data_IF_764946523408
#
_entry.id   IF_764946523408
#
_cell.length_a   1.000
_cell.length_b   1.000
_cell.length_c   1.000
_cell.angle_alpha   90.00
_cell.angle_beta   90.00
_cell.angle_gamma   90.00
#
_symmetry.space_group_name_H-M   'P 1'
#
loop_
_entity.id
_entity.type
_entity.pdbx_description
1 polymer ?
#
# COMPACT_ATOMS: atom_id res chain seq x y z
N UNK A 1 18.03 -5.08 -58.82
CA UNK A 1 16.76 -4.48 -58.57
C UNK A 1 15.68 -5.42 -59.34
N UNK A 2 14.68 -6.24 -58.17
CA UNK A 2 13.92 -5.01 -57.47
C UNK A 2 13.56 -5.47 -56.03
N UNK A 3 13.58 -4.80 -55.21
CA UNK A 3 12.80 -5.34 -53.71
C UNK A 3 10.60 -5.04 -53.72
N UNK A 4 10.70 -6.02 -53.49
CA UNK A 4 9.01 -6.10 -53.31
C UNK A 4 8.80 -5.47 -51.96
N UNK A 5 8.49 -4.12 -52.04
CA UNK A 5 7.75 -3.10 -50.91
C UNK A 5 7.34 -3.20 -49.78
N UNK A 6 7.48 -3.39 -48.71
CA UNK A 6 7.27 -3.93 -47.38
C UNK A 6 6.23 -2.76 -47.12
N UNK A 7 4.81 -3.01 -47.05
CA UNK A 7 3.63 -2.31 -47.15
C UNK A 7 3.57 -1.87 -45.55
N UNK A 8 4.02 -0.39 -45.40
CA UNK A 8 4.09 -0.14 -43.78
C UNK A 8 2.32 -0.43 -43.56
N UNK A 9 2.08 -1.10 -42.33
CA UNK A 9 1.55 -0.68 -41.70
C UNK A 9 1.08 0.21 -40.96
N UNK A 10 0.55 1.57 -41.05
CA UNK A 10 0.17 2.76 -40.50
C UNK A 10 -1.08 2.51 -39.05
N UNK A 11 -0.79 2.77 -38.14
CA UNK A 11 -1.46 2.74 -36.33
C UNK A 11 -2.68 3.44 -36.61
N UNK A 12 -4.06 2.22 -37.16
CA UNK A 12 -5.12 2.40 -36.77
C UNK A 12 -5.11 3.51 -35.88
N UNK A 13 -5.84 4.15 -35.82
CA UNK A 13 -6.65 4.97 -34.53
C UNK A 13 -7.69 3.93 -33.90
N UNK A 14 -7.05 3.13 -32.70
CA UNK A 14 -8.26 2.80 -31.80
C UNK A 14 -9.70 3.77 -31.74
N UNK A 15 -10.59 3.28 -32.56
CA UNK A 15 -12.01 4.12 -32.43
C UNK A 15 -12.75 3.78 -30.79
N UNK A 16 -12.78 4.60 -30.24
CA UNK A 16 -14.10 4.65 -28.76
C UNK A 16 -13.59 3.30 -28.17
N UNK A 17 -13.36 3.34 -27.40
CA UNK A 17 -13.60 2.83 -25.68
C UNK A 17 -14.75 3.22 -25.36
N UNK A 18 -15.43 1.98 -25.45
CA UNK A 18 -16.94 2.24 -25.55
C UNK A 18 -17.55 2.76 -24.02
N UNK A 19 -18.15 3.71 -22.95
CA UNK A 19 -18.49 3.96 -22.18
C UNK A 19 -18.03 2.25 -20.90
N UNK A 20 -17.35 2.55 -19.68
CA UNK A 20 -17.25 0.79 -19.16
C UNK A 20 -18.66 0.72 -18.98
N UNK A 21 -18.84 -0.84 -18.89
CA UNK A 21 -20.01 -1.37 -18.06
C UNK A 21 -20.38 -1.16 -16.55
N UNK A 22 -19.07 -0.42 -16.04
CA UNK A 22 -19.37 0.27 -14.54
C UNK A 22 -20.35 1.22 -14.72
N UNK A 23 -20.24 2.37 -16.30
CA UNK A 23 -20.79 3.72 -15.84
C UNK A 23 -22.13 3.24 -16.01
N UNK A 24 -22.59 2.81 -17.03
CA UNK A 24 -24.05 1.81 -17.20
C UNK A 24 -24.54 1.03 -16.33
N UNK A 25 -23.76 0.27 -15.20
CA UNK A 25 -24.55 -0.06 -14.04
C UNK A 25 -24.88 0.93 -13.03
N UNK A 26 -23.76 1.79 -12.82
CA UNK A 26 -24.16 3.14 -12.19
C UNK A 26 -25.13 3.76 -12.68
N UNK A 27 -25.54 4.21 -13.74
CA UNK A 27 -26.24 4.90 -14.63
C UNK A 27 -27.83 3.91 -13.94
N UNK A 28 -28.31 2.77 -14.32
CA UNK A 28 -28.67 2.52 -13.97
C UNK A 28 -29.29 1.72 -12.48
N UNK A 29 -28.98 1.64 -11.23
CA UNK A 29 -28.56 1.91 -10.09
C UNK A 29 -28.87 3.01 -9.70
N UNK A 30 -28.60 4.63 -10.49
CA UNK A 30 -28.98 5.84 -10.14
C UNK A 30 -30.79 6.19 -10.57
N UNK A 31 -31.08 5.69 -11.86
CA UNK A 31 -32.43 6.00 -12.29
C UNK A 31 -32.93 4.75 -11.38
N UNK A 32 -32.64 3.45 -10.79
CA UNK A 32 -33.44 3.25 -9.85
C UNK A 32 -33.30 3.58 -9.13
N UNK A 33 -32.61 4.11 -8.25
CA UNK A 33 -32.78 4.82 -6.91
C UNK A 33 -33.40 6.27 -7.14
N UNK A 34 -33.31 7.16 -8.04
CA UNK A 34 -34.46 7.93 -8.37
C UNK A 34 -36.20 7.90 -8.06
N UNK A 35 -36.12 6.46 -8.98
CA UNK A 35 -37.46 6.43 -8.58
C UNK A 35 -38.03 5.73 -7.73
N UNK A 36 -37.14 4.71 -6.80
CA UNK A 36 -37.52 4.34 -5.70
C UNK A 36 -37.44 5.76 -4.75
N UNK A 37 -36.83 6.47 -4.68
CA UNK A 37 -36.92 7.78 -3.83
C UNK A 37 -38.68 8.76 -4.31
N UNK A 38 -38.86 8.64 -5.30
CA UNK A 38 -39.62 9.13 -6.10
C UNK A 38 -41.00 8.94 -5.25
N UNK A 39 -40.96 7.12 -5.40
CA UNK A 39 -42.53 6.20 -4.83
C UNK A 39 -42.48 6.32 -3.12
N UNK A 40 -41.23 6.63 -2.91
CA UNK A 40 -41.54 6.57 -1.42
C UNK A 40 -42.24 7.90 -0.92
N UNK A 41 -41.69 9.16 -1.64
CA UNK A 41 -42.67 10.49 -1.61
C UNK A 41 -44.19 10.36 -1.75
N UNK A 42 -44.29 9.73 -2.71
CA UNK A 42 -45.96 9.42 -3.30
C UNK A 42 -46.52 8.62 -2.04
N UNK A 43 -46.28 7.54 -1.96
CA UNK A 43 -46.35 6.98 -0.74
C UNK A 43 -47.00 7.25 0.94
N UNK A 44 -45.77 7.87 0.63
CA UNK A 44 -45.68 9.20 2.18
C UNK A 44 -47.45 10.16 1.68
N UNK A 45 -47.47 10.51 0.83
CA UNK A 45 -48.29 11.66 0.93
C UNK A 45 -49.79 10.90 0.31
N UNK A 46 -49.75 9.86 0.42
CA UNK A 46 -51.44 9.04 0.27
C UNK A 46 -51.45 8.36 1.48
N UNK A 47 -50.86 8.35 2.22
CA UNK A 47 -51.61 7.03 3.61
C UNK A 47 -51.78 8.43 4.25
N UNK A 48 -50.98 9.77 4.82
CA UNK A 48 -51.02 10.33 5.75
C UNK A 48 -52.69 10.59 6.57
N UNK A 49 -53.12 9.42 7.28
CA UNK A 49 -54.37 9.73 8.55
C UNK A 49 -54.43 8.96 10.03
N UNK A 50 -53.19 8.05 9.97
CA UNK A 50 -53.12 6.70 10.48
C UNK A 50 -52.19 5.99 11.04
N UNK A 51 -50.71 6.72 10.81
CA UNK A 51 -50.07 6.37 10.20
C UNK A 51 -48.78 5.43 10.05
N UNK A 52 -48.27 5.54 11.90
CA UNK A 52 -47.16 5.67 12.29
C UNK A 52 -46.69 3.78 12.31
N UNK A 53 -47.65 2.78 12.42
CA UNK A 53 -47.14 1.53 12.28
C UNK A 53 -47.00 1.18 10.71
N UNK A 54 -47.45 1.83 9.47
CA UNK A 54 -47.72 1.33 8.49
C UNK A 54 -46.09 2.48 7.71
N UNK A 55 -46.42 3.55 8.28
CA UNK A 55 -44.72 4.08 8.35
C UNK A 55 -43.46 3.61 8.38
N UNK A 56 -43.26 2.45 9.65
CA UNK A 56 -42.42 1.95 10.35
C UNK A 56 -42.15 1.16 9.72
N UNK A 57 -43.05 -0.44 9.09
CA UNK A 57 -42.88 -1.15 8.49
C UNK A 57 -42.32 -0.74 6.87
N UNK A 58 -42.96 0.11 6.40
CA UNK A 58 -42.47 0.29 5.01
C UNK A 58 -40.91 1.11 5.29
N UNK A 59 -40.41 2.01 6.21
CA UNK A 59 -39.04 2.17 6.51
C UNK A 59 -38.10 1.62 6.84
N UNK A 60 -38.63 0.04 7.35
CA UNK A 60 -38.05 -1.12 7.59
C UNK A 60 -37.66 -1.59 6.26
N UNK A 61 -38.50 -2.28 5.38
CA UNK A 61 -38.48 -2.59 3.97
C UNK A 61 -37.35 -1.46 3.54
N UNK A 62 -37.60 -0.47 3.41
CA UNK A 62 -36.60 0.63 2.49
C UNK A 62 -35.28 0.04 2.79
N UNK A 63 -35.10 0.14 4.31
CA UNK A 63 -33.67 -0.22 4.91
C UNK A 63 -32.95 -1.24 4.42
N UNK A 64 -34.15 -2.55 4.66
CA UNK A 64 -33.07 -3.65 4.24
C UNK A 64 -32.73 -3.30 2.55
N UNK A 65 -33.75 -2.78 1.72
CA UNK A 65 -33.36 -2.56 0.48
C UNK A 65 -32.19 -1.80 -0.01
N UNK A 66 -31.90 -0.72 1.17
CA UNK A 66 -30.57 -0.19 1.06
C UNK A 66 -29.78 -0.65 1.67
N UNK A 67 -29.88 -1.93 2.52
CA UNK A 67 -28.58 -2.59 3.16
C UNK A 67 -28.00 -3.67 1.91
N UNK A 68 -29.00 -4.40 1.24
CA UNK A 68 -29.33 -5.60 0.37
C UNK A 68 -28.48 -4.74 -1.28
N UNK A 69 -28.69 -3.64 -1.28
CA UNK A 69 -28.52 -2.76 -2.31
C UNK A 69 -26.60 -2.38 -1.67
N UNK A 70 -26.56 -1.91 -0.79
CA UNK A 70 -24.93 -1.32 -0.61
C UNK A 70 -24.27 -3.10 -0.25
N UNK A 71 -25.10 -4.02 0.24
CA UNK A 71 -23.68 -5.27 0.09
C UNK A 71 -23.84 -5.57 -1.04
N UNK A 72 -24.95 -5.62 -2.10
CA UNK A 72 -24.35 -6.01 -3.21
C UNK A 72 -23.18 -5.02 -4.18
N UNK A 73 -23.65 -3.65 -3.61
CA UNK A 73 -21.98 -2.73 -4.17
C UNK A 73 -21.06 -3.47 -3.47
N UNK A 74 -20.73 -3.58 -2.03
CA UNK A 74 -19.43 -4.13 -1.50
C UNK A 74 -19.12 -5.28 -1.92
N UNK A 75 -19.80 -6.25 -2.63
CA UNK A 75 -19.18 -7.05 -3.06
C UNK A 75 -18.64 -7.11 -4.34
N UNK A 76 -19.15 -6.28 -5.05
CA UNK A 76 -18.22 -6.25 -6.54
C UNK A 76 -17.34 -4.80 -6.24
N UNK A 77 -16.97 -4.26 -5.32
CA UNK A 77 -15.52 -4.22 -4.82
C UNK A 77 -14.85 -5.21 -4.14
N UNK A 78 -15.25 -6.21 -3.80
CA UNK A 78 -14.25 -6.97 -2.77
C UNK A 78 -13.19 -7.64 -3.41
N UNK A 79 -13.25 -8.11 -4.94
CA UNK A 79 -12.28 -8.55 -5.89
C UNK A 79 -10.97 -7.94 -5.93
N UNK A 80 -10.95 -6.73 -5.49
CA UNK A 80 -9.82 -5.51 -5.36
C UNK A 80 -9.19 -5.53 -4.15
N UNK A 81 -10.06 -5.77 -2.97
CA UNK A 81 -9.41 -5.52 -1.86
C UNK A 81 -8.96 -6.98 -0.47
N UNK A 82 -8.26 -6.21 0.23
CA UNK A 82 -7.84 -7.25 1.17
C UNK A 82 -9.41 -7.96 1.68
N UNK A 83 -9.39 -8.97 2.33
CA UNK A 83 -10.48 -9.37 2.78
C UNK A 83 -10.61 -9.06 4.52
N UNK A 84 -10.12 -8.37 4.66
CA UNK A 84 -10.22 -7.61 6.71
C UNK A 84 -10.96 -6.64 6.39
N UNK A 85 -10.62 -5.90 5.24
CA UNK A 85 -11.67 -4.52 4.77
C UNK A 85 -13.13 -4.78 4.06
N UNK A 86 -13.21 -6.11 3.80
CA UNK A 86 -14.97 -6.33 3.21
C UNK A 86 -15.28 -6.86 4.60
N UNK A 87 -14.70 -7.56 6.03
CA UNK A 87 -15.44 -7.53 6.61
C UNK A 87 -15.29 -6.41 7.65
N UNK A 88 -14.75 -5.56 8.01
CA UNK A 88 -14.91 -4.14 8.05
C UNK A 88 -16.21 -3.27 8.25
N UNK A 89 -16.49 -3.35 6.12
CA UNK A 89 -17.17 -2.97 5.50
C UNK A 89 -18.88 -3.78 5.88
N UNK A 90 -18.77 -4.78 5.97
CA UNK A 90 -19.98 -5.51 6.48
C UNK A 90 -20.35 -5.46 7.36
N UNK A 91 -19.26 -5.14 8.70
CA UNK A 91 -19.54 -5.25 9.88
C UNK A 91 -20.58 -3.00 10.13
N UNK A 92 -20.02 -2.69 9.34
CA UNK A 92 -20.04 -1.15 9.11
C UNK A 92 -21.91 -1.19 8.76
N UNK A 93 -22.24 -2.10 7.97
CA UNK A 93 -23.64 -1.85 7.04
C UNK A 93 -24.29 -2.94 7.82
N UNK A 94 -24.19 -3.82 8.66
CA UNK A 94 -24.58 -4.45 9.53
C UNK A 94 -25.05 -3.41 11.11
N UNK A 95 -23.91 -3.12 11.56
CA UNK A 95 -24.46 -1.70 12.48
C UNK A 95 -25.00 -0.82 12.16
N UNK A 96 -25.34 -0.04 10.75
CA UNK A 96 -26.15 0.79 10.44
C UNK A 96 -27.72 -0.05 10.09
N UNK A 97 -27.64 -1.13 9.85
CA UNK A 97 -28.96 -1.70 9.44
C UNK A 97 -29.63 -1.73 11.29
N UNK A 98 -28.42 -2.26 12.28
CA UNK A 98 -29.29 -2.10 13.27
C UNK A 98 -29.65 -1.17 13.88
N UNK A 99 -28.60 -0.30 13.66
CA UNK A 99 -29.15 1.55 14.37
C UNK A 99 -30.44 2.16 13.69
N UNK A 100 -30.75 2.16 12.11
CA UNK A 100 -31.42 2.40 11.80
C UNK A 100 -33.02 1.45 12.02
N UNK A 101 -32.87 0.04 12.16
CA UNK A 101 -34.04 -0.63 12.90
C UNK A 101 -34.50 -0.18 14.05
N UNK A 102 -33.70 -0.04 15.57
CA UNK A 102 -34.01 0.83 16.39
C UNK A 102 -34.52 2.10 15.85
N UNK A 103 -33.75 2.75 15.57
CA UNK A 103 -34.35 4.63 15.38
C UNK A 103 -35.95 4.38 14.82
N UNK A 104 -36.28 3.28 13.92
CA UNK A 104 -37.50 3.30 13.25
C UNK A 104 -38.54 2.96 14.37
N UNK A 105 -38.37 1.85 15.22
CA UNK A 105 -39.32 1.17 16.26
C UNK A 105 -39.28 2.01 17.40
N UNK A 106 -38.13 3.28 17.62
CA UNK A 106 -38.27 3.66 18.71
C UNK A 106 -39.53 4.71 19.31
N UNK A 107 -40.44 4.82 19.81
CA UNK A 107 -41.49 5.57 20.03
C UNK A 107 -41.08 7.38 20.03
N UNK A 108 -41.87 8.16 18.66
CA UNK A 108 -41.55 9.24 18.41
C UNK A 108 -41.95 9.97 19.72
N UNK A 109 -41.36 10.88 20.26
CA UNK A 109 -41.71 12.05 21.09
C UNK A 109 -42.41 13.28 20.43
N UNK A 110 -42.39 13.68 19.37
CA UNK A 110 -42.34 14.60 18.45
C UNK A 110 -43.19 15.05 17.24
N UNK A 111 -44.33 14.81 17.25
CA UNK A 111 -45.10 14.57 16.09
C UNK A 111 -44.41 15.05 14.48
N UNK A 112 -43.56 15.95 14.51
CA UNK A 112 -42.53 16.30 13.27
C UNK A 112 -41.15 15.58 13.35
N UNK A 113 -40.83 14.25 14.58
CA UNK A 113 -39.62 13.93 14.41
C UNK A 113 -39.37 13.16 13.04
N UNK A 114 -40.13 12.51 12.17
CA UNK A 114 -39.64 11.43 11.60
C UNK A 114 -38.50 11.91 10.78
N UNK A 115 -38.41 13.20 10.12
CA UNK A 115 -37.49 13.66 8.64
C UNK A 115 -36.41 13.90 9.89
N UNK A 116 -35.99 14.56 10.80
CA UNK A 116 -35.09 14.61 11.70
C UNK A 116 -34.32 13.26 11.63
N UNK A 117 -35.58 12.17 12.47
CA UNK A 117 -34.56 11.10 12.33
C UNK A 117 -33.68 10.36 11.67
N UNK A 118 -34.69 10.88 10.26
CA UNK A 118 -34.28 10.31 8.56
C UNK A 118 -32.58 11.08 8.41
N UNK A 119 -32.88 12.06 8.85
CA UNK A 119 -31.63 12.93 8.58
C UNK A 119 -30.30 12.40 9.50
N UNK A 120 -30.78 12.52 10.56
CA UNK A 120 -30.37 11.62 11.91
C UNK A 120 -29.83 10.27 11.70
N UNK A 121 -30.07 8.99 11.25
CA UNK A 121 -29.85 8.62 10.59
C UNK A 121 -28.33 8.21 9.02
N UNK A 122 -29.01 9.26 8.74
CA UNK A 122 -27.69 9.82 7.71
C UNK A 122 -26.91 10.27 7.62
N UNK A 123 -26.22 10.81 9.24
CA UNK A 123 -25.68 11.38 9.45
C UNK A 123 -24.87 9.78 10.18
N UNK A 124 -25.39 9.26 10.88
CA UNK A 124 -24.65 8.13 11.31
C UNK A 124 -24.09 7.34 10.42
N UNK A 125 -24.84 7.43 9.15
CA UNK A 125 -24.22 6.35 8.10
C UNK A 125 -23.05 6.84 7.50
N UNK A 126 -23.25 8.50 7.31
CA UNK A 126 -21.88 9.38 6.89
C UNK A 126 -20.92 8.91 8.02
N UNK A 127 -20.93 9.00 9.24
CA UNK A 127 -19.77 8.68 10.37
C UNK A 127 -19.25 7.49 10.48
N UNK A 128 -20.09 6.77 9.82
CA UNK A 128 -19.62 4.65 10.05
C UNK A 128 -19.02 4.88 8.41
N UNK A 129 -18.90 5.38 7.40
CA UNK A 129 -18.49 5.41 6.43
C UNK A 129 -16.64 6.64 6.43
N UNK A 130 -17.09 7.57 7.15
CA UNK A 130 -15.99 8.25 7.22
C UNK A 130 -14.99 7.74 8.40
N UNK A 131 -15.19 6.42 9.25
CA UNK A 131 -14.21 5.97 9.72
C UNK A 131 -13.87 4.71 9.28
N UNK A 132 -14.67 4.25 8.59
CA UNK A 132 -14.07 2.95 7.67
C UNK A 132 -12.72 3.67 6.17
N UNK A 133 -13.67 4.92 5.82
CA UNK A 133 -12.68 5.96 4.62
C UNK A 133 -11.01 6.30 5.64
N UNK A 134 -11.37 6.52 6.83
CA UNK A 134 -10.07 6.92 7.61
C UNK A 134 -9.11 5.68 7.80
N UNK A 135 -9.72 4.42 8.56
CA UNK A 135 -9.26 3.29 8.48
C UNK A 135 -8.05 2.69 7.35
N UNK A 136 -8.78 3.45 5.71
CA UNK A 136 -8.26 2.91 4.66
C UNK A 136 -7.53 3.83 4.02
N UNK A 137 -7.54 4.74 4.09
CA UNK A 137 -6.25 6.13 4.04
C UNK A 137 -5.23 5.98 5.13
N UNK A 138 -5.12 5.72 6.06
CA UNK A 138 -4.70 5.77 7.19
C UNK A 138 -3.86 4.64 7.30
N UNK A 139 -4.13 3.32 6.90
CA UNK A 139 -3.39 2.32 6.85
C UNK A 139 -2.69 1.97 5.59
N UNK A 140 -2.89 2.52 4.41
CA UNK A 140 -2.02 3.08 2.84
C UNK A 140 -1.03 3.78 3.75
N UNK A 141 -1.08 5.10 4.10
CA UNK A 141 0.07 5.96 4.89
C UNK A 141 0.76 4.99 5.77
N UNK A 142 0.75 4.12 6.73
CA UNK A 142 1.34 3.24 7.81
C UNK A 142 2.57 2.48 6.82
N UNK A 143 1.39 2.05 5.98
CA UNK A 143 2.60 0.74 4.96
C UNK A 143 4.07 1.49 4.50
N UNK A 144 4.22 2.45 4.23
CA UNK A 144 5.33 2.92 4.14
C UNK A 144 6.53 3.04 4.85
N UNK A 145 6.04 2.81 6.02
CA UNK A 145 6.93 2.82 7.08
C UNK A 145 6.82 2.04 8.30
N UNK A 146 6.44 0.60 8.70
CA UNK A 146 6.16 -0.70 9.58
C UNK A 146 7.34 -0.42 10.70
N UNK A 147 7.24 0.03 12.01
CA UNK A 147 8.26 0.16 13.15
C UNK A 147 7.09 0.13 14.28
N UNK A 148 7.83 -0.60 15.26
CA UNK A 148 6.77 -1.35 16.45
C UNK A 148 5.82 0.25 17.30
N UNK A 149 6.78 1.37 17.39
CA UNK A 149 6.12 2.75 17.34
C UNK A 149 5.04 3.43 16.34
N UNK A 150 5.29 3.48 15.18
CA UNK A 150 4.34 3.59 14.39
C UNK A 150 2.97 2.78 14.72
N UNK A 151 3.37 1.41 14.80
CA UNK A 151 2.37 0.25 14.99
C UNK A 151 1.42 0.71 16.05
N UNK A 152 1.67 0.89 17.19
CA UNK A 152 1.61 1.11 18.28
C UNK A 152 0.60 2.57 18.53
N UNK A 153 0.78 3.25 17.72
CA UNK A 153 0.25 5.30 17.51
C UNK A 153 -0.44 4.31 16.53
N UNK A 154 -0.77 3.88 15.61
CA UNK A 154 -1.94 3.28 14.64
C UNK A 154 -2.69 2.67 14.92
N UNK A 155 -2.78 1.60 16.04
CA UNK A 155 -3.67 1.46 16.78
C UNK A 155 -4.39 2.09 17.56
N UNK A 156 -3.91 2.89 18.54
CA UNK A 156 -4.24 3.86 19.61
C UNK A 156 -4.98 4.84 18.84
N UNK A 157 -4.91 5.38 17.77
CA UNK A 157 -5.39 6.04 17.11
C UNK A 157 -6.93 5.40 16.49
N UNK A 158 -6.85 4.25 15.47
CA UNK A 158 -7.90 3.57 15.54
C UNK A 158 -9.20 3.15 16.01
N UNK A 159 -8.44 2.99 17.45
CA UNK A 159 -8.85 3.31 19.04
C UNK A 159 -9.97 4.44 18.89
N UNK A 160 -9.47 5.48 18.89
CA UNK A 160 -9.68 6.91 19.24
C UNK A 160 -10.53 7.06 18.30
N UNK A 161 -10.55 6.69 16.94
CA UNK A 161 -11.19 6.90 15.70
C UNK A 161 -12.80 6.26 16.11
N UNK A 162 -12.54 5.03 16.09
CA UNK A 162 -13.92 4.04 16.96
C UNK A 162 -14.86 5.18 17.88
N UNK A 163 -13.74 5.06 19.22
CA UNK A 163 -14.46 5.77 20.52
C UNK A 163 -15.09 7.07 19.94
N UNK A 164 -14.38 7.84 18.95
CA UNK A 164 -15.35 8.85 18.57
C UNK A 164 -16.38 9.03 18.16
N UNK A 165 -16.42 7.87 16.76
CA UNK A 165 -17.61 7.32 16.36
C UNK A 165 -18.78 7.34 16.84
N UNK A 166 -18.70 6.36 17.95
CA UNK A 166 -19.54 5.76 18.93
C UNK A 166 -19.58 6.77 19.75
N UNK A 167 -19.19 7.86 20.09
CA UNK A 167 -19.24 9.25 21.07
C UNK A 167 -20.28 10.14 20.35
N UNK A 168 -20.13 9.53 18.66
CA UNK A 168 -21.08 10.88 18.08
C UNK A 168 -22.34 10.01 17.78
N UNK A 169 -22.17 8.96 17.76
CA UNK A 169 -23.44 7.74 17.04
C UNK A 169 -24.59 8.04 18.00
N UNK A 170 -23.86 7.82 19.74
CA UNK A 170 -24.93 7.79 20.88
C UNK A 170 -26.39 8.80 20.84
N UNK A 171 -25.27 9.84 20.77
CA UNK A 171 -26.69 11.75 20.75
C UNK A 171 -27.14 11.55 19.85
N UNK A 172 -26.30 10.84 18.39
CA UNK A 172 -27.17 11.17 17.24
C UNK A 172 -28.70 10.34 17.25
N UNK A 173 -28.46 8.83 18.01
CA UNK A 173 -29.09 7.91 18.17
C UNK A 173 -30.09 7.94 19.12
N UNK A 174 -30.07 9.02 20.44
CA UNK A 174 -30.66 9.05 21.32
C UNK A 174 -31.01 10.42 22.00
N UNK A 175 -30.29 11.25 21.54
CA UNK A 175 -30.93 13.06 21.75
C UNK A 175 -31.75 13.13 22.46
N UNK A 176 -32.84 12.55 21.72
CA UNK A 176 -34.53 13.11 22.24
C UNK A 176 -35.03 12.43 23.54
N UNK A 177 -34.27 11.24 23.79
CA UNK A 177 -34.73 10.30 25.49
C UNK A 177 -33.38 10.85 26.10
N UNK A 178 -32.37 11.20 25.91
CA UNK A 178 -30.89 11.07 26.26
C UNK A 178 -30.54 12.90 26.34
N UNK A 179 -30.62 13.37 28.11
CA UNK A 179 -30.11 14.91 28.07
C UNK A 179 -28.29 14.44 28.08
N UNK A 180 -27.48 15.28 27.75
CA UNK A 180 -26.13 14.61 27.72
C UNK A 180 -25.62 16.43 28.22
N UNK A 181 -24.75 15.26 29.19
CA UNK A 181 -24.49 16.75 30.33
C UNK A 181 -23.23 17.32 29.51
N UNK A 182 -22.41 18.48 29.94
CA UNK A 182 -21.45 19.16 29.46
C UNK A 182 -19.91 18.29 29.00
N UNK A 183 -19.63 17.79 30.10
CA UNK A 183 -18.70 16.66 30.36
C UNK A 183 -18.25 15.90 29.05
N UNK A 184 -19.48 14.96 28.96
CA UNK A 184 -19.88 14.64 27.62
C UNK A 184 -19.56 14.77 26.40
N UNK A 185 -19.52 16.58 25.87
CA UNK A 185 -18.92 17.33 24.59
C UNK A 185 -17.84 17.53 24.92
N UNK A 186 -17.10 17.78 26.26
CA UNK A 186 -16.17 18.07 26.55
C UNK A 186 -15.11 16.82 25.94
N UNK A 187 -15.43 15.48 26.15
CA UNK A 187 -14.71 14.42 26.24
C UNK A 187 -14.86 13.81 24.91
N UNK A 188 -16.07 14.38 24.25
CA UNK A 188 -16.18 13.81 22.63
C UNK A 188 -15.11 14.73 22.17
N UNK A 189 -15.10 16.08 22.13
CA UNK A 189 -13.80 17.07 21.69
C UNK A 189 -12.82 16.51 22.06
N UNK A 190 -12.02 16.53 23.32
CA UNK A 190 -10.92 15.63 23.70
C UNK A 190 -10.30 14.79 22.91
N UNK A 191 -11.52 13.62 22.74
CA UNK A 191 -11.33 12.49 22.25
C UNK A 191 -10.80 12.77 20.28
N UNK A 192 -11.53 13.92 20.09
CA UNK A 192 -11.54 14.29 18.68
C UNK A 192 -10.24 14.91 17.96
N UNK A 193 -9.79 16.00 19.44
CA UNK A 193 -8.44 16.27 19.10
C UNK A 193 -7.76 15.43 19.22
N UNK A 194 -7.07 14.32 19.90
CA UNK A 194 -6.35 13.39 19.98
C UNK A 194 -6.28 12.20 18.98
N UNK A 195 -7.60 11.97 18.31
CA UNK A 195 -7.43 11.20 16.99
C UNK A 195 -7.22 12.37 15.59
N UNK A 196 -7.48 13.45 15.56
CA UNK A 196 -6.60 14.40 14.77
C UNK A 196 -5.15 14.04 14.82
N UNK A 197 -4.74 14.14 16.08
CA UNK A 197 -3.60 14.16 16.10
C UNK A 197 -2.58 13.15 15.62
N UNK A 198 -3.26 12.20 16.29
CA UNK A 198 -2.70 10.60 15.59
C UNK A 198 -2.94 10.41 14.25
N UNK A 199 -3.95 11.08 13.81
CA UNK A 199 -4.08 11.17 12.10
C UNK A 199 -2.96 11.81 11.72
N UNK A 200 -2.56 13.00 12.27
CA UNK A 200 -1.75 14.09 11.53
C UNK A 200 0.30 13.52 11.33
N UNK A 201 0.28 12.47 12.58
CA UNK A 201 1.29 12.00 13.03
C UNK A 201 1.85 11.44 11.66
N UNK A 202 1.74 10.42 11.62
CA UNK A 202 1.93 9.73 10.61
C UNK A 202 2.36 9.55 9.26
N UNK A 203 1.48 11.04 8.35
CA UNK A 203 2.15 11.55 7.42
C UNK A 203 3.15 12.45 7.76
N UNK A 204 3.60 12.88 8.70
CA UNK A 204 4.62 14.00 8.89
C UNK A 204 5.94 12.81 9.43
N UNK A 205 5.79 11.85 10.15
CA UNK A 205 6.74 10.84 10.10
C UNK A 205 7.11 10.60 9.07
N UNK A 206 6.39 9.94 7.84
CA UNK A 206 6.58 9.53 6.68
C UNK A 206 7.41 10.22 5.87
N UNK A 207 6.40 12.17 6.19
CA UNK A 207 7.57 12.88 5.42
C UNK A 207 9.25 12.81 5.77
N UNK A 208 9.01 13.24 7.10
CA UNK A 208 9.92 13.39 7.84
C UNK A 208 11.59 12.18 7.32
N UNK A 209 11.20 10.79 7.01
CA UNK A 209 11.90 9.66 6.96
C UNK A 209 12.10 9.03 5.54
N UNK A 210 11.16 10.22 4.44
CA UNK A 210 11.46 9.72 3.24
C UNK A 210 12.63 9.69 2.66
N UNK A 211 13.19 8.41 2.62
CA UNK A 211 14.52 8.55 1.65
C UNK A 211 14.36 9.33 0.66
N UNK A 212 15.65 10.40 0.58
CA UNK A 212 15.77 11.14 -0.62
C UNK A 212 15.96 10.23 -1.88
N UNK A 213 15.38 10.20 -2.97
CA UNK A 213 15.03 9.89 -4.10
C UNK A 213 16.41 10.03 -4.68
N UNK A 214 17.71 8.63 -4.97
CA UNK A 214 18.52 8.65 -5.07
C UNK A 214 18.66 10.15 -6.62
N UNK A 215 19.10 10.93 -6.16
CA UNK A 215 19.02 12.15 -7.49
C UNK A 215 19.83 10.78 -8.22
N UNK A 216 18.88 10.91 -9.35
CA UNK A 216 19.52 9.95 -10.59
C UNK A 216 20.78 10.57 -10.83
N UNK A 217 21.32 10.19 -10.94
CA UNK A 217 23.32 10.68 -11.44
C UNK A 217 23.04 11.22 -13.02
N UNK A 218 23.36 11.88 -12.85
CA UNK A 218 23.23 12.89 -14.36
C UNK A 218 24.18 12.20 -14.77
N UNK A 219 23.70 11.34 -16.54
CA UNK A 219 24.83 10.41 -17.00
C UNK A 219 26.16 10.82 -17.28
N UNK A 220 26.88 10.97 -16.14
CA UNK A 220 28.64 10.80 -16.22
C UNK A 220 28.56 10.99 -17.92
N UNK A 221 28.93 12.33 -18.54
CA UNK A 221 29.33 11.94 -19.61
C UNK A 221 30.77 11.20 -19.88
N UNK A 222 30.57 10.13 -20.73
CA UNK A 222 31.86 9.09 -20.80
C UNK A 222 32.98 10.33 -21.31
N UNK A 223 34.22 10.44 -20.56
CA UNK A 223 35.52 10.53 -21.87
C UNK A 223 35.61 9.83 -22.70
N UNK A 224 35.88 10.66 -23.57
CA UNK A 224 36.64 9.72 -25.17
C UNK A 224 35.33 8.13 -25.72
N UNK A 225 35.12 8.98 -26.69
CA UNK A 225 35.11 7.93 -28.08
C UNK A 225 36.29 8.61 -28.59
N UNK A 226 37.43 7.25 -28.72
CA UNK A 226 38.50 7.36 -29.16
C UNK A 226 37.90 7.23 -31.34
N UNK A 227 38.26 8.15 -31.62
CA UNK A 227 37.82 8.44 -32.68
C UNK A 227 39.54 7.64 -33.70
N UNK A 228 39.14 7.02 -34.91
CA UNK A 228 39.81 5.82 -35.24
C UNK A 228 41.25 6.71 -36.41
N UNK A 229 41.77 6.85 -35.78
CA UNK A 229 43.05 8.06 -36.61
C UNK A 229 43.69 7.17 -38.03
N UNK A 230 43.58 7.84 -39.14
CA UNK A 230 43.86 7.36 -39.94
C UNK A 230 45.44 7.82 -39.94
N UNK A 231 46.40 6.66 -40.41
CA UNK A 231 48.19 7.01 -40.63
C UNK A 231 48.00 7.47 -41.31
N UNK A 232 48.96 8.71 -41.36
CA UNK A 232 49.87 9.92 -42.26
C UNK A 232 51.29 10.05 -42.04
N UNK A 233 52.27 10.11 -42.93
CA UNK A 233 53.70 9.27 -42.73
C UNK A 233 53.90 10.93 -42.54
N UNK A 234 55.00 11.07 -41.04
CA UNK A 234 56.16 12.00 -40.06
C UNK A 234 56.78 12.18 -41.32
N UNK A 235 57.11 14.19 -41.39
CA UNK A 235 57.42 14.36 -42.02
C UNK A 235 58.07 15.78 -41.26
N UNK A 236 59.11 16.24 -40.33
CA UNK A 236 59.37 17.54 -39.80
C UNK A 236 59.66 17.97 -38.44
N UNK A 237 59.79 18.59 -37.65
CA UNK A 237 59.92 19.37 -36.81
C UNK A 237 60.16 20.45 -36.67
N UNK A 238 59.59 21.55 -36.23
CA UNK A 238 60.29 22.17 -35.37
C UNK A 238 59.99 22.64 -34.20
N UNK A 239 60.71 23.17 -33.02
CA UNK A 239 60.57 23.01 -31.59
C UNK A 239 59.91 23.95 -30.86
N UNK A 240 58.97 24.00 -29.60
CA UNK A 240 58.27 23.86 -28.51
C UNK A 240 58.65 25.31 -28.66
N UNK A 241 57.56 26.41 -27.62
CA UNK A 241 57.87 26.84 -26.61
C UNK A 241 57.15 26.49 -25.09
N UNK A 242 57.85 26.99 -24.03
CA UNK A 242 57.86 26.77 -22.91
C UNK A 242 57.03 27.02 -22.13
N UNK A 243 56.77 26.68 -20.96
CA UNK A 243 55.37 26.52 -20.29
C UNK A 243 55.32 27.82 -19.75
N UNK A 244 54.29 28.49 -19.52
CA UNK A 244 53.43 29.45 -18.90
C UNK A 244 53.15 29.32 -17.57
N UNK A 245 53.59 29.93 -16.52
CA UNK A 245 53.63 29.59 -14.93
C UNK A 245 52.13 30.15 -14.59
N UNK A 246 51.44 29.56 -14.31
CA UNK A 246 50.40 29.70 -13.13
C UNK A 246 50.59 29.01 -11.86
N UNK A 247 50.15 30.30 -10.86
CA UNK A 247 50.24 30.19 -9.61
C UNK A 247 49.99 28.60 -8.82
N UNK A 248 50.96 28.92 -7.27
CA UNK A 248 50.33 27.41 -7.03
C UNK A 248 49.14 27.33 -6.42
N UNK A 249 48.89 26.11 -6.64
CA UNK A 249 47.53 25.55 -5.88
C UNK A 249 47.18 25.66 -4.61
N UNK A 250 46.51 26.33 -3.96
CA UNK A 250 46.31 25.50 -2.14
C UNK A 250 46.19 24.37 -2.15
N UNK A 251 46.54 23.85 -0.65
CA UNK A 251 46.51 22.17 -0.75
C UNK A 251 44.94 21.79 -0.68
N UNK A 252 44.57 21.26 -1.27
CA UNK A 252 43.04 20.43 -1.20
C UNK A 252 42.97 19.38 -0.31
N UNK A 253 41.99 20.17 0.39
CA UNK A 253 41.41 19.33 1.68
C UNK A 253 41.33 17.61 1.37
N UNK A 254 41.84 17.12 2.20
CA UNK A 254 41.45 15.30 1.90
C UNK A 254 40.13 15.44 1.42
N UNK A 255 39.74 14.72 0.13
CA UNK A 255 38.37 14.21 -0.13
C UNK A 255 38.08 13.15 0.48
N UNK A 256 37.15 12.97 2.48
CA UNK A 256 37.07 11.57 2.51
C UNK A 256 36.62 11.00 1.54
N UNK A 257 37.12 10.13 0.74
CA UNK A 257 35.87 9.00 0.00
C UNK A 257 35.29 8.52 0.69
N UNK A 258 34.18 8.66 0.33
CA UNK A 258 33.03 8.11 1.31
C UNK A 258 33.03 6.60 0.78
N UNK A 259 33.04 5.95 1.84
CA UNK A 259 33.84 4.66 1.56
C UNK A 259 32.29 3.86 1.05
N UNK A 260 31.86 3.76 -0.43
CA UNK A 260 30.73 3.05 -0.92
C UNK A 260 30.53 1.37 -0.49
N UNK A 261 29.46 1.27 0.10
CA UNK A 261 29.90 -0.24 0.42
C UNK A 261 29.85 -1.68 -0.88
N UNK A 262 31.08 -2.15 -0.25
CA UNK A 262 31.94 -3.58 -1.16
C UNK A 262 30.53 -4.27 -1.49
N UNK A 263 30.57 -4.47 -3.36
CA UNK A 263 29.66 -4.95 -4.12
C UNK A 263 29.49 -6.65 -3.27
N UNK A 264 28.21 -7.26 -3.66
CA UNK A 264 28.30 -8.92 -2.99
C UNK A 264 27.72 -9.49 -4.11
N UNK A 265 27.51 -10.90 -3.97
CA UNK A 265 27.66 -11.97 -5.32
C UNK A 265 25.58 -11.38 -5.38
N UNK A 266 25.29 -12.30 -6.19
CA UNK A 266 23.50 -12.38 -6.16
C UNK A 266 22.53 -12.78 -5.16
N UNK A 267 23.55 -13.73 -4.02
CA UNK A 267 23.09 -13.85 -2.69
C UNK A 267 22.91 -12.80 -1.57
N UNK A 268 23.38 -11.68 -2.33
CA UNK A 268 23.48 -10.51 -1.55
C UNK A 268 24.27 -10.33 -0.28
N UNK A 269 24.93 -11.53 0.42
CA UNK A 269 26.00 -11.75 1.62
C UNK A 269 27.01 -11.89 1.20
N UNK A 270 27.71 -12.90 0.21
CA UNK A 270 28.73 -13.04 -0.42
C UNK A 270 29.55 -11.83 -0.71
N UNK A 271 30.72 -11.28 -0.47
CA UNK A 271 31.80 -10.64 -1.20
C UNK A 271 32.52 -10.38 -2.04
N UNK A 272 32.64 -9.56 -3.10
CA UNK A 272 33.08 -9.91 -4.36
C UNK A 272 34.48 -10.18 -4.17
N UNK A 273 36.00 -11.45 -4.99
CA UNK A 273 36.98 -10.82 -4.37
C UNK A 273 37.57 -9.37 -5.11
N UNK A 274 38.62 -9.44 -4.47
CA UNK A 274 39.70 -7.91 -4.73
C UNK A 274 40.86 -8.05 -5.39
N UNK A 275 40.60 -7.72 -6.71
CA UNK A 275 41.80 -7.54 -7.55
C UNK A 275 43.02 -7.05 -6.70
N UNK A 276 44.33 -7.08 -7.27
CA UNK A 276 45.32 -6.47 -7.02
C UNK A 276 45.55 -4.94 -6.78
N UNK A 277 44.56 -4.39 -7.60
CA UNK A 277 44.18 -2.93 -7.73
C UNK A 277 43.15 -2.17 -7.16
N UNK A 278 42.94 -3.42 -6.00
CA UNK A 278 41.60 -2.89 -4.89
C UNK A 278 40.35 -2.82 -5.55
N UNK A 279 40.00 -3.57 -7.11
CA UNK A 279 39.10 -3.32 -7.35
C UNK A 279 38.05 -4.41 -7.02
N UNK A 280 36.61 -4.51 -7.30
CA UNK A 280 35.55 -5.67 -7.38
C UNK A 280 35.78 -6.86 -8.77
N UNK A 281 35.89 -8.34 -8.07
CA UNK A 281 36.31 -9.01 -9.23
C UNK A 281 34.75 -9.11 -9.95
N UNK A 282 34.59 -8.51 -10.98
CA UNK A 282 33.38 -8.81 -11.65
C UNK A 282 33.26 -10.11 -12.34
N UNK A 283 34.27 -10.23 -12.97
CA UNK A 283 34.77 -11.85 -13.67
C UNK A 283 34.31 -12.87 -12.98
N UNK A 284 34.53 -13.22 -11.37
CA UNK A 284 33.64 -13.56 -10.90
C UNK A 284 32.40 -13.73 -10.41
N UNK A 285 32.07 -12.53 -10.36
CA UNK A 285 30.66 -12.28 -10.69
C UNK A 285 29.90 -13.33 -11.73
N UNK A 286 30.21 -13.42 -12.70
CA UNK A 286 29.56 -14.17 -14.21
C UNK A 286 30.15 -15.69 -13.92
N UNK A 287 31.07 -15.66 -13.61
CA UNK A 287 32.12 -17.00 -13.31
C UNK A 287 32.28 -17.72 -12.21
N UNK A 288 31.36 -17.52 -11.20
CA UNK A 288 31.64 -18.01 -9.79
C UNK A 288 33.16 -18.96 -9.64
N UNK A 289 34.19 -18.02 -10.51
CA UNK A 289 35.59 -18.14 -10.00
C UNK A 289 36.44 -17.12 -9.91
N UNK A 290 37.43 -17.22 -8.72
CA UNK A 290 38.32 -16.14 -8.77
C UNK A 290 38.99 -15.76 -9.60
N UNK A 291 39.33 -14.60 -10.30
CA UNK A 291 40.59 -14.53 -11.15
C UNK A 291 41.40 -14.94 -10.27
N UNK A 292 42.44 -15.26 -10.92
CA UNK A 292 44.33 -15.55 -10.54
C UNK A 292 44.65 -14.01 -9.95
N UNK A 293 44.84 -14.30 -8.90
CA UNK A 293 45.33 -13.17 -7.94
C UNK A 293 44.46 -12.11 -7.34
N UNK A 294 43.15 -13.19 -7.10
CA UNK A 294 42.12 -12.04 -6.82
C UNK A 294 42.07 -12.54 -5.29
N UNK A 295 42.15 -11.03 -3.90
CA UNK A 295 41.49 -11.82 -2.79
C UNK A 295 40.14 -12.02 -2.46
N UNK A 296 40.06 -13.48 -1.63
CA UNK A 296 38.70 -13.64 -1.55
C UNK A 296 38.33 -13.17 -0.15
N UNK A 297 37.24 -12.60 0.57
CA UNK A 297 36.99 -12.28 1.55
C UNK A 297 36.48 -13.42 2.28
N UNK A 298 37.63 -14.61 2.92
CA UNK A 298 36.54 -15.51 3.78
C UNK A 298 36.25 -15.40 4.83
N UNK A 299 35.17 -15.70 4.62
CA UNK A 299 34.70 -15.78 6.57
C UNK A 299 35.18 -17.28 7.21
N UNK A 300 36.16 -17.72 8.48
CA UNK A 300 35.94 -19.11 8.79
C UNK A 300 34.96 -19.95 8.62
N UNK A 301 35.14 -20.87 8.05
CA UNK A 301 34.23 -22.43 8.56
C UNK A 301 34.68 -23.35 7.15
N UNK A 302 35.71 -23.88 6.72
CA UNK A 302 35.58 -25.77 6.91
C UNK A 302 36.53 -25.99 6.21
N UNK A 303 37.74 -25.96 6.32
CA UNK A 303 38.94 -26.98 6.20
C UNK A 303 38.99 -28.03 6.92
N UNK A 304 38.74 -28.97 6.67
CA UNK A 304 39.70 -30.37 6.66
C UNK A 304 40.81 -30.80 7.31
N UNK A 305 40.53 -32.45 7.71
CA UNK A 305 41.52 -33.35 8.58
C UNK A 305 42.31 -32.66 9.58
N UNK A 306 41.88 -33.05 10.54
CA UNK A 306 43.20 -33.51 11.82
C UNK A 306 42.49 -35.57 12.10
N UNK A 307 43.81 -35.93 11.54
CA UNK A 307 44.28 -37.53 11.91
C UNK A 307 44.49 -37.52 12.97
N UNK A 308 43.89 -38.62 13.46
CA UNK A 308 44.18 -39.57 15.19
C UNK A 308 44.89 -39.42 16.23
N UNK A 309 44.07 -39.72 17.61
CA UNK A 309 44.32 -41.10 17.93
C UNK A 309 43.33 -41.72 19.28
N UNK A 310 43.10 -42.68 18.82
CA UNK A 310 42.33 -44.46 19.92
C UNK A 310 41.29 -43.50 20.59
N UNK A 311 40.02 -44.24 20.88
CA UNK A 311 39.73 -45.03 22.14
C UNK A 311 38.18 -45.19 21.43
N UNK A 312 37.98 -46.70 21.56
CA UNK A 312 37.35 -47.92 21.23
C UNK A 312 35.42 -47.59 21.35
N UNK A 313 34.39 -48.44 20.89
CA UNK A 313 33.33 -47.83 20.16
C UNK A 313 32.36 -47.98 21.37
N UNK A 314 31.24 -47.03 21.50
CA UNK A 314 29.40 -47.41 21.85
C UNK A 314 28.55 -46.77 21.09
N UNK A 315 27.81 -47.69 20.17
CA UNK A 315 26.26 -47.68 19.79
C UNK A 315 25.59 -46.22 19.16
N UNK A 316 25.66 -47.00 18.27
CA UNK A 316 24.58 -46.11 17.07
C UNK A 316 23.16 -46.09 17.50
N UNK A 317 22.81 -44.91 17.90
CA UNK A 317 21.17 -44.56 17.46
C UNK A 317 20.96 -44.47 15.57
N UNK A 318 19.79 -45.37 15.35
CA UNK A 318 19.37 -45.52 13.98
C UNK A 318 18.58 -44.30 13.68
N UNK A 319 18.88 -43.79 12.44
CA UNK A 319 17.77 -42.98 11.50
C UNK A 319 16.28 -42.76 11.41
N UNK A 320 15.48 -41.99 11.85
CA UNK A 320 14.41 -41.87 12.12
C UNK A 320 14.28 -40.52 10.91
N UNK A 321 13.34 -40.87 9.93
CA UNK A 321 13.12 -39.00 9.60
C UNK A 321 13.00 -38.91 7.93
N UNK A 322 12.79 -39.69 6.92
CA UNK A 322 12.17 -39.42 5.55
C UNK A 322 11.44 -40.97 4.99
N UNK A 323 10.40 -39.42 4.35
CA UNK A 323 9.10 -40.73 4.28
C UNK A 323 9.58 -41.66 2.50
N UNK A 324 9.27 -42.73 2.28
CA UNK A 324 9.39 -43.14 1.12
C UNK A 324 8.37 -42.61 -0.04
N UNK A 325 8.89 -42.57 -1.44
CA UNK A 325 8.65 -42.23 -2.92
C UNK A 325 7.35 -42.95 -2.65
N UNK A 326 6.16 -42.11 -4.21
CA UNK A 326 5.18 -42.92 -4.27
C UNK A 326 5.77 -43.97 -5.64
N UNK A 327 4.75 -44.99 -5.59
CA UNK A 327 5.25 -46.07 -6.55
C UNK A 327 4.84 -45.70 -8.21
N UNK A 328 5.48 -46.12 -9.21
CA UNK A 328 5.14 -45.26 -10.30
C UNK A 328 4.25 -46.01 -10.86
N UNK A 329 3.29 -45.45 -11.99
CA UNK A 329 2.09 -46.58 -12.97
C UNK A 329 2.63 -47.76 -13.75
N UNK A 330 2.01 -48.65 -13.81
CA UNK A 330 2.25 -49.77 -15.05
C UNK A 330 2.22 -49.30 -16.50
N UNK A 331 3.09 -49.15 -16.83
CA UNK A 331 3.43 -49.32 -18.65
C UNK A 331 2.71 -50.60 -19.14
N UNK A 332 1.81 -50.30 -20.45
CA UNK A 332 1.70 -51.45 -21.36
C UNK A 332 2.90 -51.75 -22.04
#
# INVERSE_FOLDING_TARGET
MTVPETYESAPQPTAGAGPSSLVRAAIWVAIGALIAAALVCVVWVLIGGQNDIVGRAFLTILLLVAFAGATILDAHLAPRRPAWFALASMGAWIAALLIGAVMIWMPERYSWGGFSRFVQFLFIVLILQLVLLHVRLYLKAFQRYDTTFTRSVAIVTIILVVALATLLIIPLMLGEYLWFPDIYWRVTVAVAILAALGTALIPLVNVLFAPKRPRAAAPYAAPYGAAPVPYAPQLGAPPAPAPAALAPAAPAAPTQQELLPWPTYVDGSTPLPMLPDGSPDWGAYYTGYPTPGAHVFVAPEHDAATSQTDAAPSAAPGYEGFPPPPPLPPRP
#
